data_IF_019273198784
#
_entry.id   IF_019273198784
#
_cell.length_a   1.000
_cell.length_b   1.000
_cell.length_c   1.000
_cell.angle_alpha   90.00
_cell.angle_beta   90.00
_cell.angle_gamma   90.00
#
_symmetry.space_group_name_H-M   'P 1'
#
loop_
_entity.id
_entity.type
_entity.pdbx_description
1 polymer ?
#
# COMPACT_ATOMS: atom_id res chain seq x y z
N UNK A 1 -15.05 -8.90 -7.39
CA UNK A 1 -14.76 -10.31 -6.32
C UNK A 1 -13.63 -11.92 -6.74
N UNK A 2 -13.08 -11.38 -6.34
CA UNK A 2 -11.85 -12.34 -6.95
C UNK A 2 -11.86 -13.03 -5.42
N UNK A 3 -11.43 -14.09 -5.07
CA UNK A 3 -11.98 -14.99 -3.79
C UNK A 3 -9.92 -15.09 -3.54
N UNK A 4 -9.36 -14.13 -2.33
CA UNK A 4 -8.35 -14.51 -1.56
C UNK A 4 -7.86 -15.59 -1.50
N UNK A 5 -6.88 -15.96 -2.06
CA UNK A 5 -5.95 -17.49 -1.72
C UNK A 5 -5.10 -17.31 -0.53
N UNK A 6 -5.28 -16.32 -0.19
CA UNK A 6 -4.59 -16.04 1.73
C UNK A 6 -5.20 -16.59 2.56
N UNK A 7 -6.98 -16.93 2.49
CA UNK A 7 -7.83 -17.20 3.12
C UNK A 7 -7.64 -18.88 3.43
N UNK A 8 -6.58 -19.61 2.90
CA UNK A 8 -6.94 -21.08 2.69
C UNK A 8 -5.71 -21.84 3.59
N UNK A 9 -4.44 -20.60 3.44
CA UNK A 9 -3.03 -21.06 3.83
C UNK A 9 -3.68 -20.70 5.69
N UNK A 10 -3.58 -19.71 6.02
CA UNK A 10 -4.15 -19.67 7.45
C UNK A 10 -4.65 -20.53 8.24
N UNK A 11 -5.48 -21.00 8.10
CA UNK A 11 -6.28 -22.28 8.92
C UNK A 11 -5.30 -23.40 8.53
N UNK A 12 -4.56 -23.38 7.26
CA UNK A 12 -3.80 -25.04 7.24
C UNK A 12 -2.63 -25.05 8.01
N UNK A 13 -1.82 -23.43 8.42
CA UNK A 13 -1.27 -23.48 8.93
C UNK A 13 -1.26 -23.77 10.78
N UNK A 14 -2.95 -23.30 11.29
CA UNK A 14 -3.54 -23.62 12.24
C UNK A 14 -3.84 -24.94 12.39
N UNK A 15 -3.88 -25.66 11.77
CA UNK A 15 -4.36 -26.91 11.50
C UNK A 15 -3.09 -27.55 12.16
N UNK A 16 -2.00 -27.26 11.28
CA UNK A 16 -0.87 -27.64 11.65
C UNK A 16 -0.10 -27.69 12.76
N UNK A 17 -0.49 -26.50 13.32
CA UNK A 17 0.06 -26.35 14.61
C UNK A 17 -1.09 -26.72 16.07
N UNK A 18 -2.29 -27.01 15.54
CA UNK A 18 -3.14 -27.63 16.10
C UNK A 18 -3.18 -28.92 16.00
N UNK A 19 -2.93 -29.84 14.57
CA UNK A 19 -2.50 -31.31 14.98
C UNK A 19 -1.17 -31.69 15.75
N UNK A 20 -0.16 -30.67 15.57
CA UNK A 20 1.30 -30.56 16.90
C UNK A 20 0.49 -30.28 18.18
N UNK A 21 -0.22 -30.09 18.65
CA UNK A 21 -1.48 -29.43 19.86
C UNK A 21 -2.62 -30.13 20.92
N UNK A 22 -3.05 -31.16 20.00
CA UNK A 22 -3.87 -32.12 20.65
C UNK A 22 -4.03 -33.12 19.96
N UNK A 23 -3.16 -33.60 21.39
CA UNK A 23 -3.22 -34.91 21.90
C UNK A 23 -3.35 -34.78 23.35
N UNK A 24 -3.64 -33.53 23.87
CA UNK A 24 -3.51 -33.23 25.66
C UNK A 24 -4.74 -32.66 26.01
N UNK A 25 -5.49 -33.80 26.82
CA UNK A 25 -6.74 -33.54 27.50
C UNK A 25 -7.43 -34.74 27.77
N UNK A 26 -7.70 -34.91 29.01
CA UNK A 26 -7.48 -34.84 30.20
C UNK A 26 -7.06 -36.29 31.14
N UNK A 27 -5.53 -37.01 30.89
CA UNK A 27 -5.60 -37.70 31.53
C UNK A 27 -4.08 -37.49 32.54
N UNK A 28 -4.79 -37.34 33.75
CA UNK A 28 -3.57 -36.42 35.04
C UNK A 28 -2.99 -38.01 35.20
N UNK A 29 -2.03 -39.03 35.29
CA UNK A 29 -1.25 -39.14 35.46
C UNK A 29 0.47 -38.85 34.83
N UNK A 30 0.91 -38.05 36.20
CA UNK A 30 2.49 -38.27 35.50
C UNK A 30 2.77 -39.63 35.61
N UNK A 31 3.34 -40.01 34.79
CA UNK A 31 5.14 -40.33 35.41
C UNK A 31 6.31 -39.49 35.17
N UNK A 32 6.84 -38.89 36.49
CA UNK A 32 8.37 -37.98 36.35
C UNK A 32 9.29 -39.30 35.76
N UNK A 33 9.19 -40.29 35.35
CA UNK A 33 10.31 -40.85 35.02
C UNK A 33 9.96 -41.90 34.01
N UNK A 34 9.51 -41.21 32.52
CA UNK A 34 9.98 -41.63 31.50
C UNK A 34 10.71 -41.12 30.59
N UNK A 35 11.60 -40.30 30.83
CA UNK A 35 12.44 -39.36 30.64
C UNK A 35 13.71 -39.84 30.97
N UNK A 36 14.49 -40.79 31.47
CA UNK A 36 15.48 -41.09 32.10
C UNK A 36 16.46 -42.33 30.96
N UNK A 37 15.88 -42.51 29.87
CA UNK A 37 16.39 -43.09 28.84
C UNK A 37 17.41 -41.69 28.16
N UNK A 38 18.62 -42.06 28.01
CA UNK A 38 19.62 -40.95 27.65
C UNK A 38 19.44 -41.48 25.84
N UNK A 39 18.76 -41.60 25.41
CA UNK A 39 18.79 -42.51 23.82
C UNK A 39 18.14 -41.95 22.86
N UNK A 40 16.82 -40.91 23.93
CA UNK A 40 15.33 -40.83 22.72
C UNK A 40 15.34 -39.04 22.40
N UNK A 41 16.57 -38.42 22.96
CA UNK A 41 17.08 -37.14 22.31
C UNK A 41 17.74 -37.46 21.00
N UNK A 42 18.65 -38.32 21.10
CA UNK A 42 19.47 -38.90 20.67
C UNK A 42 18.90 -38.99 19.19
N UNK A 43 18.21 -40.06 19.15
CA UNK A 43 17.20 -40.35 18.24
C UNK A 43 16.24 -39.78 17.66
N UNK A 44 15.64 -38.59 18.16
CA UNK A 44 15.18 -37.66 17.42
C UNK A 44 15.84 -36.51 16.29
N UNK A 45 17.11 -36.32 16.95
CA UNK A 45 17.92 -35.64 16.13
C UNK A 45 18.44 -36.39 14.67
N UNK A 46 18.63 -37.76 14.95
CA UNK A 46 19.22 -38.61 13.95
C UNK A 46 18.81 -39.25 12.69
N UNK A 47 17.38 -38.36 13.13
CA UNK A 47 16.55 -38.64 11.68
C UNK A 47 15.90 -37.71 10.69
N UNK A 48 16.85 -36.55 10.57
CA UNK A 48 17.14 -35.48 9.92
C UNK A 48 18.41 -35.46 9.69
N UNK A 49 18.90 -36.07 8.33
CA UNK A 49 20.21 -35.70 7.42
C UNK A 49 20.36 -34.50 7.83
N UNK A 50 21.37 -34.13 8.92
CA UNK A 50 21.81 -33.12 9.59
C UNK A 50 22.98 -32.49 8.29
N UNK A 51 23.31 -33.20 7.61
CA UNK A 51 23.85 -32.18 6.13
C UNK A 51 23.48 -31.80 5.18
N UNK A 52 21.60 -31.92 5.16
CA UNK A 52 21.15 -31.61 4.39
C UNK A 52 20.39 -29.82 4.85
N UNK A 53 20.58 -29.99 6.18
CA UNK A 53 20.05 -28.87 6.47
C UNK A 53 20.41 -27.56 6.40
N UNK A 54 21.78 -27.51 6.50
CA UNK A 54 22.82 -26.48 6.04
C UNK A 54 22.75 -25.78 5.09
N UNK A 55 22.48 -26.56 3.72
CA UNK A 55 22.73 -27.01 2.26
C UNK A 55 21.08 -25.76 1.88
N UNK A 56 20.22 -25.99 2.62
CA UNK A 56 18.48 -25.87 2.56
C UNK A 56 18.58 -24.92 3.15
N UNK A 57 19.16 -24.94 4.42
CA UNK A 57 18.97 -22.91 5.01
C UNK A 57 19.68 -21.68 4.31
N UNK A 58 20.49 -22.05 3.39
CA UNK A 58 21.31 -21.35 2.69
C UNK A 58 20.83 -20.96 1.55
N UNK A 59 20.07 -21.73 0.70
CA UNK A 59 19.06 -21.81 -0.68
C UNK A 59 17.72 -20.90 0.24
N UNK A 60 16.99 -21.25 1.10
CA UNK A 60 16.37 -20.26 2.03
C UNK A 60 16.68 -18.77 2.18
N UNK A 61 17.68 -18.84 2.71
CA UNK A 61 18.44 -17.49 2.87
C UNK A 61 18.81 -16.45 1.54
N UNK A 62 19.29 -17.38 0.51
CA UNK A 62 19.28 -16.43 -0.87
C UNK A 62 18.28 -16.06 -1.40
N UNK A 63 17.07 -16.78 -1.39
CA UNK A 63 15.40 -16.73 -1.94
C UNK A 63 14.88 -15.82 -0.92
N UNK A 64 15.11 -15.63 0.50
CA UNK A 64 14.68 -14.43 1.37
C UNK A 64 15.35 -12.94 0.41
N UNK A 65 16.53 -13.04 1.10
CA UNK A 65 17.61 -12.16 0.50
C UNK A 65 16.64 -11.31 -1.05
N UNK A 66 16.59 -12.07 -1.87
CA UNK A 66 15.98 -11.80 -3.74
C UNK A 66 14.48 -11.53 -3.55
N UNK A 67 13.63 -11.68 -2.26
CA UNK A 67 12.62 -11.35 -2.55
C UNK A 67 12.74 -9.89 -1.05
N UNK A 68 13.16 -9.91 -0.31
CA UNK A 68 13.59 -8.02 0.19
C UNK A 68 14.08 -7.27 -0.90
N UNK A 69 15.52 -7.55 -1.57
CA UNK A 69 15.75 -6.74 -2.55
C UNK A 69 14.43 -6.24 -3.97
N UNK A 70 13.64 -7.47 -4.19
CA UNK A 70 12.34 -6.87 -5.08
C UNK A 70 11.14 -5.99 -4.22
N UNK A 71 10.81 -6.31 -3.17
CA UNK A 71 10.39 -5.69 -2.59
C UNK A 71 10.57 -4.09 -2.44
N UNK A 72 12.11 -3.77 -1.95
CA UNK A 72 12.85 -2.72 -1.47
C UNK A 72 12.20 -1.49 -3.22
N UNK A 73 12.43 -2.91 -4.38
CA UNK A 73 12.88 -2.05 -5.69
C UNK A 73 11.53 -1.55 -6.05
N UNK A 74 10.51 -2.30 -5.59
CA UNK A 74 8.67 -1.99 -5.60
C UNK A 74 8.39 -1.30 -5.00
N UNK A 75 9.04 -1.08 -3.66
CA UNK A 75 8.69 0.21 -2.69
C UNK A 75 9.44 1.58 -3.38
N UNK A 76 10.70 1.96 -3.75
CA UNK A 76 11.18 2.42 -4.13
C UNK A 76 10.44 3.26 -5.94
N UNK A 77 9.97 1.93 -6.68
CA UNK A 77 9.07 2.43 -7.85
C UNK A 77 7.49 3.40 -7.44
N UNK A 78 7.45 2.61 -6.44
CA UNK A 78 5.73 2.93 -5.47
C UNK A 78 5.71 4.74 -5.32
N UNK A 79 7.21 4.53 -4.72
CA UNK A 79 7.76 6.34 -4.10
C UNK A 79 7.71 7.26 -5.28
N UNK A 80 8.39 6.80 -6.56
CA UNK A 80 8.47 7.73 -7.25
C UNK A 80 7.12 7.92 -7.72
N UNK A 81 6.07 6.85 -8.44
CA UNK A 81 4.87 7.15 -8.25
C UNK A 81 4.10 8.08 -7.78
N UNK A 82 4.34 8.10 -6.51
CA UNK A 82 3.53 8.64 -5.97
C UNK A 82 4.00 10.49 -5.59
N UNK A 83 5.35 10.70 -6.38
CA UNK A 83 5.78 12.07 -6.45
C UNK A 83 5.22 12.31 -7.21
N UNK A 84 5.17 11.57 -8.58
CA UNK A 84 4.42 11.93 -9.95
C UNK A 84 3.45 12.39 -9.59
N UNK A 85 2.41 11.88 -9.25
CA UNK A 85 1.02 12.02 -9.12
C UNK A 85 0.90 13.18 -8.05
N UNK A 86 1.54 13.67 -6.95
CA UNK A 86 1.39 14.89 -6.24
C UNK A 86 1.95 15.97 -6.81
N UNK A 87 3.03 15.62 -7.81
CA UNK A 87 3.68 17.22 -8.71
C UNK A 87 2.01 17.13 -9.64
N UNK A 88 1.27 15.91 -10.28
CA UNK A 88 0.62 16.17 -10.75
C UNK A 88 -0.77 17.03 -10.48
N UNK A 89 -0.89 16.75 -8.94
CA UNK A 89 -2.06 17.33 -8.16
C UNK A 89 -1.90 18.57 -7.96
N UNK A 90 -0.62 19.08 -7.39
CA UNK A 90 -0.02 20.63 -7.29
C UNK A 90 -0.31 21.51 -8.40
N UNK A 91 -0.30 20.82 -9.79
CA UNK A 91 -0.30 21.42 -11.07
C UNK A 91 -1.63 21.91 -11.29
N UNK A 92 -2.67 20.60 -11.19
CA UNK A 92 -4.07 20.66 -11.06
C UNK A 92 -4.40 22.33 -10.58
N UNK A 93 -4.13 21.58 -9.22
CA UNK A 93 -4.77 22.50 -8.06
C UNK A 93 -4.40 24.52 -8.75
N UNK A 94 -3.28 24.72 -9.44
CA UNK A 94 -2.49 25.92 -9.36
C UNK A 94 -3.56 26.11 -11.12
N UNK A 95 -3.89 25.35 -11.64
CA UNK A 95 -4.82 25.38 -12.77
C UNK A 95 -6.18 25.61 -12.29
N UNK A 96 -6.60 25.02 -11.14
CA UNK A 96 -8.11 25.30 -10.84
C UNK A 96 -7.99 26.63 -10.29
N UNK A 97 -7.22 27.03 -9.69
CA UNK A 97 -6.87 27.94 -9.05
C UNK A 97 -7.50 29.47 -10.22
N UNK A 98 -6.68 29.56 -10.77
CA UNK A 98 -6.35 30.04 -12.16
C UNK A 98 -7.90 30.27 -13.13
N UNK A 99 -8.49 29.27 -13.58
CA UNK A 99 -10.29 28.77 -13.46
C UNK A 99 -10.94 29.41 -12.75
N UNK A 100 -11.12 29.70 -11.75
CA UNK A 100 -11.58 30.23 -10.85
C UNK A 100 -11.68 31.67 -10.55
N UNK A 101 -10.57 32.40 -10.91
CA UNK A 101 -9.91 33.52 -10.98
C UNK A 101 -10.36 33.81 -12.38
N UNK A 102 -10.11 33.36 -13.75
CA UNK A 102 -11.11 33.83 -14.78
C UNK A 102 -12.39 33.51 -14.40
N UNK A 103 -13.31 32.48 -13.76
CA UNK A 103 -14.80 32.62 -14.23
C UNK A 103 -15.29 33.94 -12.93
N UNK A 104 -14.26 34.26 -11.66
CA UNK A 104 -14.51 35.67 -11.15
C UNK A 104 -14.84 36.28 -12.08
N UNK A 105 -13.73 36.67 -12.92
CA UNK A 105 -13.47 37.88 -14.06
C UNK A 105 -14.56 38.34 -14.74
N UNK A 106 -14.64 37.09 -15.53
CA UNK A 106 -15.71 36.94 -16.89
C UNK A 106 -17.20 36.83 -15.80
N UNK A 107 -17.84 36.88 -14.64
CA UNK A 107 -18.60 36.54 -14.15
C UNK A 107 -18.94 38.46 -13.79
N UNK A 108 -17.78 38.62 -13.14
CA UNK A 108 -17.66 40.23 -12.43
C UNK A 108 -17.55 41.33 -13.97
N UNK A 109 -17.06 40.82 -15.29
CA UNK A 109 -17.89 41.78 -16.29
C UNK A 109 -19.01 41.77 -16.78
N UNK A 110 -19.76 40.27 -17.08
CA UNK A 110 -21.01 39.64 -16.85
C UNK A 110 -21.74 40.87 -16.25
N UNK A 111 -21.96 41.06 -15.29
CA UNK A 111 -22.69 41.71 -13.73
C UNK A 111 -22.60 43.11 -14.28
N UNK A 112 -21.47 43.56 -15.16
CA UNK A 112 -21.11 45.04 -15.24
C UNK A 112 -21.76 45.44 -16.64
N UNK A 113 -21.63 44.36 -17.50
CA UNK A 113 -22.25 44.87 -18.66
C UNK A 113 -23.86 44.42 -19.02
N UNK A 114 -24.48 43.73 -17.61
CA UNK A 114 -25.71 43.86 -17.42
C UNK A 114 -26.19 45.05 -16.81
N UNK A 115 -25.21 45.90 -15.81
CA UNK A 115 -25.78 46.90 -15.12
C UNK A 115 -25.53 47.96 -16.16
N UNK A 116 -24.71 48.06 -17.33
CA UNK A 116 -24.68 48.65 -18.06
C UNK A 116 -25.79 49.06 -19.54
N UNK A 117 -26.17 47.57 -20.01
CA UNK A 117 -26.88 47.37 -20.77
C UNK A 117 -29.06 47.66 -20.18
N UNK A 118 -28.86 47.16 -19.23
CA UNK A 118 -29.93 47.91 -18.29
C UNK A 118 -30.33 49.45 -17.98
N UNK A 119 -28.75 50.33 -18.55
CA UNK A 119 -28.76 51.73 -18.68
C UNK A 119 -28.50 52.22 -20.20
N UNK A 120 -28.14 51.19 -21.18
CA UNK A 120 -28.58 51.26 -22.64
C UNK A 120 -29.68 50.74 -23.20
N UNK A 121 -30.81 50.77 -22.88
CA UNK A 121 -31.99 50.02 -24.14
C UNK A 121 -32.44 50.87 -24.96
N UNK A 122 -31.68 51.67 -25.64
CA UNK A 122 -31.50 52.13 -26.92
C UNK A 122 -30.91 51.54 -28.04
N UNK A 123 -29.59 50.88 -27.65
CA UNK A 123 -28.51 50.45 -28.33
C UNK A 123 -28.44 48.85 -29.13
N UNK A 124 -28.50 48.41 -30.37
CA UNK A 124 -28.78 47.07 -30.55
C UNK A 124 -27.48 45.91 -30.70
N UNK A 125 -26.54 46.70 -29.69
CA UNK A 125 -25.16 46.07 -29.19
C UNK A 125 -25.14 45.00 -27.75
N UNK A 126 -25.84 45.89 -26.84
CA UNK A 126 -25.40 45.24 -25.33
C UNK A 126 -25.40 43.61 -25.51
N UNK A 127 -27.18 43.24 -25.87
CA UNK A 127 -27.14 41.51 -26.05
C UNK A 127 -25.90 41.18 -26.48
N UNK A 128 -25.49 41.27 -27.40
CA UNK A 128 -24.19 40.02 -28.00
C UNK A 128 -22.99 40.13 -27.09
N UNK A 129 -22.87 40.86 -26.62
CA UNK A 129 -22.19 40.71 -25.37
C UNK A 129 -22.20 40.18 -24.26
N UNK A 130 -23.38 39.98 -23.70
CA UNK A 130 -23.98 39.33 -23.00
C UNK A 130 -23.96 37.88 -22.35
N UNK A 131 -24.50 37.79 -23.96
CA UNK A 131 -24.24 35.92 -24.54
C UNK A 131 -23.12 35.76 -24.81
N UNK A 132 -22.34 36.20 -25.34
CA UNK A 132 -20.75 35.71 -25.10
C UNK A 132 -20.10 35.60 -24.42
N UNK A 133 -20.23 36.55 -23.42
CA UNK A 133 -19.83 36.40 -21.81
C UNK A 133 -20.52 35.09 -20.97
N UNK A 134 -21.66 35.24 -21.30
CA UNK A 134 -22.75 33.78 -20.70
C UNK A 134 -22.03 32.36 -21.17
N UNK A 135 -21.72 32.58 -22.40
CA UNK A 135 -21.33 31.52 -22.88
C UNK A 135 -19.76 30.98 -22.38
N UNK A 136 -18.65 32.14 -22.38
CA UNK A 136 -17.17 32.26 -21.83
C UNK A 136 -17.96 31.60 -20.49
N UNK A 137 -18.30 31.99 -19.66
CA UNK A 137 -18.37 31.67 -18.31
C UNK A 137 -18.83 30.22 -17.95
N UNK A 138 -19.67 30.25 -19.03
CA UNK A 138 -20.30 28.61 -18.76
C UNK A 138 -18.97 27.81 -19.17
N UNK A 139 -18.34 27.45 -20.14
CA UNK A 139 -17.17 26.69 -20.35
C UNK A 139 -16.17 26.93 -19.13
N UNK A 140 -16.18 27.83 -18.80
CA UNK A 140 -15.32 27.99 -17.69
C UNK A 140 -15.64 27.05 -16.29
N UNK A 141 -16.93 27.21 -16.23
CA UNK A 141 -17.55 26.31 -14.93
C UNK A 141 -17.23 24.44 -15.04
N UNK A 142 -17.52 24.75 -16.55
CA UNK A 142 -17.13 22.92 -17.32
C UNK A 142 -15.64 22.76 -16.78
N UNK A 143 -14.76 23.24 -17.40
CA UNK A 143 -13.68 23.29 -17.08
C UNK A 143 -12.97 23.01 -15.79
N UNK A 144 -13.29 23.92 -14.58
CA UNK A 144 -13.41 23.70 -13.37
C UNK A 144 -14.26 22.53 -12.67
N UNK A 145 -15.28 22.02 -12.94
CA UNK A 145 -16.19 20.85 -12.42
C UNK A 145 -14.88 19.28 -13.38
N UNK A 146 -14.36 19.56 -14.12
CA UNK A 146 -13.77 18.60 -15.18
C UNK A 146 -12.03 18.57 -14.07
N UNK A 147 -11.81 19.45 -13.86
CA UNK A 147 -10.61 19.59 -12.99
C UNK A 147 -10.86 18.89 -12.09
N UNK A 148 -11.70 19.63 -10.82
CA UNK A 148 -12.17 19.34 -9.70
C UNK A 148 -12.12 17.40 -9.38
N UNK A 149 -13.09 16.84 -10.32
CA UNK A 149 -12.81 15.88 -10.46
C UNK A 149 -11.90 14.93 -10.79
N UNK A 150 -10.86 15.41 -11.74
CA UNK A 150 -10.01 14.77 -12.09
C UNK A 150 -8.74 14.96 -11.09
N UNK A 151 -9.09 15.86 -9.38
CA UNK A 151 -7.90 16.35 -8.56
C UNK A 151 -8.13 15.02 -7.68
N UNK A 152 -9.86 15.07 -7.52
CA UNK A 152 -10.46 13.64 -6.12
C UNK A 152 -9.96 12.34 -6.83
N UNK A 153 -9.77 12.24 -8.34
CA UNK A 153 -9.12 10.93 -8.98
C UNK A 153 -7.89 10.62 -8.19
N UNK A 154 -6.94 12.11 -8.32
CA UNK A 154 -5.63 11.52 -8.13
C UNK A 154 -5.24 11.44 -6.34
N UNK A 155 -6.42 12.02 -5.98
CA UNK A 155 -6.73 12.04 -4.21
C UNK A 155 -6.84 10.69 -3.68
N UNK A 156 -7.21 10.05 -4.41
CA UNK A 156 -8.17 8.66 -3.84
C UNK A 156 -6.87 7.73 -4.72
N UNK A 157 -6.44 7.58 -5.51
CA UNK A 157 -5.22 7.27 -6.00
C UNK A 157 -4.09 7.28 -5.36
N UNK A 158 -3.89 8.57 -4.89
CA UNK A 158 -2.82 8.83 -3.95
C UNK A 158 -3.06 8.33 -2.19
N UNK A 159 -4.32 8.04 -1.81
CA UNK A 159 -4.56 7.49 -0.34
C UNK A 159 -4.78 5.84 -0.67
N UNK A 160 -4.67 5.06 -1.95
CA UNK A 160 -4.71 3.58 -2.53
C UNK A 160 -3.01 3.66 -2.24
N UNK A 161 -2.30 4.71 -3.20
CA UNK A 161 -0.94 4.17 -2.67
C UNK A 161 -0.19 4.17 -1.31
N UNK A 162 -0.71 5.28 -0.28
CA UNK A 162 0.06 5.11 1.18
C UNK A 162 -0.29 3.62 1.88
N UNK A 163 -1.61 3.68 1.73
CA UNK A 163 -1.78 2.21 2.15
C UNK A 163 -1.31 1.17 1.78
N UNK A 164 -1.01 0.96 0.37
CA UNK A 164 0.08 0.18 -0.18
C UNK A 164 1.51 -0.09 -0.08
N UNK A 165 2.06 1.54 0.50
CA UNK A 165 3.56 1.44 0.52
C UNK A 165 3.73 0.98 2.39
N UNK A 166 2.26 1.35 3.09
CA UNK A 166 2.58 1.17 4.28
C UNK A 166 2.64 -0.43 4.35
N UNK A 167 1.68 -1.21 3.79
CA UNK A 167 1.82 -2.72 3.96
C UNK A 167 2.87 -3.31 3.55
N UNK A 168 3.70 -2.59 2.28
CA UNK A 168 4.83 -3.08 1.74
C UNK A 168 6.30 -2.57 2.96
N UNK A 169 6.23 -1.80 3.85
CA UNK A 169 6.99 -1.49 4.45
C UNK A 169 6.86 -2.36 5.53
N UNK A 170 6.00 -2.85 6.16
CA UNK A 170 5.68 -4.03 7.20
C UNK A 170 6.10 -4.82 7.02
N UNK A 171 5.87 -5.30 5.62
CA UNK A 171 6.35 -6.51 5.08
C UNK A 171 8.03 -6.75 5.21
N UNK A 172 8.82 -5.67 4.58
CA UNK A 172 10.30 -5.47 4.45
C UNK A 172 10.64 -5.96 6.31
N UNK A 173 10.36 -4.87 6.81
CA UNK A 173 10.24 -5.20 8.62
C UNK A 173 10.60 -6.65 9.06
N UNK A 174 9.03 -7.25 8.76
CA UNK A 174 9.14 -8.75 9.30
C UNK A 174 9.83 -9.69 8.81
N UNK A 175 10.83 -9.31 6.78
CA UNK A 175 11.45 -10.24 6.61
C UNK A 175 12.55 -10.00 7.15
N UNK A 176 13.05 -8.56 7.71
CA UNK A 176 14.36 -8.37 8.69
C UNK A 176 13.71 -9.26 10.46
N UNK A 177 13.40 -9.53 10.74
CA UNK A 177 13.26 -9.63 11.87
C UNK A 177 12.79 -11.14 12.04
N UNK A 178 12.79 -11.98 10.98
CA UNK A 178 12.77 -13.24 10.37
C UNK A 178 14.09 -13.65 10.32
N UNK A 179 15.02 -12.99 8.96
CA UNK A 179 16.56 -13.03 9.13
C UNK A 179 16.96 -13.15 10.87
N UNK A 180 16.74 -11.85 11.57
CA UNK A 180 17.66 -11.65 12.35
C UNK A 180 17.54 -12.65 13.56
N UNK A 181 16.11 -13.18 13.76
CA UNK A 181 15.60 -14.71 14.17
C UNK A 181 16.13 -16.04 13.68
N UNK A 182 16.89 -16.38 12.61
CA UNK A 182 17.23 -16.87 11.96
C UNK A 182 18.79 -17.47 12.54
N UNK A 183 19.46 -16.12 12.37
CA UNK A 183 21.04 -15.82 12.50
C UNK A 183 21.01 -16.37 14.27
N UNK A 184 20.01 -15.69 14.98
CA UNK A 184 20.61 -16.06 16.23
C UNK A 184 19.85 -17.31 16.52
N UNK A 185 19.24 -18.39 15.74
CA UNK A 185 18.80 -20.07 15.89
C UNK A 185 20.42 -20.57 15.25
N UNK A 186 20.55 -19.62 14.16
CA UNK A 186 21.60 -20.64 13.85
C UNK A 186 23.32 -20.76 14.99
N UNK A 187 23.27 -19.25 15.69
CA UNK A 187 24.64 -19.08 16.08
C UNK A 187 24.83 -19.61 17.78
N UNK A 188 22.79 -20.42 17.97
CA UNK A 188 22.95 -21.08 18.67
C UNK A 188 23.04 -22.68 18.65
N UNK A 189 22.56 -22.91 17.40
CA UNK A 189 22.54 -24.48 16.76
C UNK A 189 24.19 -24.68 16.64
N UNK A 190 25.05 -23.95 16.62
CA UNK A 190 26.42 -24.47 16.16
C UNK A 190 27.37 -24.54 17.73
N UNK A 191 27.47 -26.19 17.83
CA UNK A 191 28.03 -26.83 18.90
C UNK A 191 29.04 -25.62 19.51
N UNK A 192 29.62 -25.62 20.91
CA UNK A 192 30.74 -24.82 20.86
C UNK A 192 31.71 -25.21 20.96
N UNK A 193 32.42 -25.35 19.14
CA UNK A 193 33.77 -26.34 18.77
C UNK A 193 34.63 -25.47 19.75
N UNK A 194 35.38 -25.62 21.08
CA UNK A 194 36.50 -25.77 21.78
C UNK A 194 36.95 -27.08 22.08
#
# INVERSE_FOLDING_TARGET
MKRNTFSIILPLIFFLIGMLGIGAGPLFAQPADLWDEPDMEAECWAMLPIAEIPDRWEAEAEEMEAYKASAQIAQSATQVAYQELEAERWRLEGTLSDLMLAQQKCAQRLLLSLAEGDLEEEGAGGGQVISELGTELAQLMDATETLHLRIILIEDDLSDMEERATEDGETIELIEEIQTADRAMRALALPAAE
#
